data_IF_322336158342
#
_entry.id   IF_322336158342
#
_cell.length_a   1.000
_cell.length_b   1.000
_cell.length_c   1.000
_cell.angle_alpha   90.00
_cell.angle_beta   90.00
_cell.angle_gamma   90.00
#
_symmetry.space_group_name_H-M   'P 1'
#
loop_
_entity.id
_entity.type
_entity.pdbx_description
1 polymer ?
#
# COMPACT_ATOMS: atom_id res chain seq x y z
N UNK A 1 1.52 -2.45 -29.29
CA UNK A 1 0.62 -1.27 -29.37
C UNK A 1 0.76 -0.73 -27.88
N UNK A 2 0.91 0.37 -27.58
CA UNK A 2 0.44 1.66 -26.73
C UNK A 2 -0.54 1.60 -25.98
N UNK A 3 -0.69 1.22 -25.02
CA UNK A 3 -2.07 1.43 -23.96
C UNK A 3 -2.39 2.84 -23.95
N UNK A 4 -3.61 3.26 -24.44
CA UNK A 4 -3.96 4.67 -24.18
C UNK A 4 -4.49 5.06 -23.02
N UNK A 5 -3.95 5.81 -22.12
CA UNK A 5 -4.21 6.05 -20.89
C UNK A 5 -4.73 7.24 -20.64
N UNK A 6 -5.93 7.19 -20.13
CA UNK A 6 -7.01 8.12 -20.09
C UNK A 6 -7.39 8.51 -18.64
N UNK A 7 -7.73 10.39 -18.02
CA UNK A 7 -7.80 10.65 -16.93
C UNK A 7 -9.49 10.68 -17.06
N UNK A 8 -10.21 10.39 -16.14
CA UNK A 8 -11.66 10.60 -15.89
C UNK A 8 -11.68 11.06 -14.42
N UNK A 9 -12.51 12.41 -14.35
CA UNK A 9 -12.61 12.94 -13.24
C UNK A 9 -14.59 12.67 -13.62
N UNK A 10 -14.74 12.02 -12.23
CA UNK A 10 -16.03 11.44 -12.10
C UNK A 10 -16.86 11.93 -10.35
N UNK A 11 -18.39 11.60 -10.46
CA UNK A 11 -18.94 11.57 -9.29
C UNK A 11 -20.09 10.49 -10.06
N UNK A 12 -20.00 9.74 -8.51
CA UNK A 12 -21.34 8.72 -8.55
C UNK A 12 -22.49 9.73 -8.75
N UNK A 13 -23.76 8.73 -9.86
CA UNK A 13 -25.15 9.57 -9.87
C UNK A 13 -25.76 9.77 -8.26
N UNK A 14 -26.43 10.89 -8.13
CA UNK A 14 -26.88 10.79 -6.50
C UNK A 14 -28.06 9.85 -6.59
N UNK A 15 -28.92 9.49 -7.65
CA UNK A 15 -30.02 8.05 -7.55
C UNK A 15 -29.55 7.09 -7.65
N UNK A 16 -27.97 6.90 -8.28
CA UNK A 16 -27.62 5.77 -8.04
C UNK A 16 -27.04 5.25 -6.88
N UNK A 17 -26.10 6.08 -6.42
CA UNK A 17 -25.22 6.22 -4.96
C UNK A 17 -26.84 5.69 -3.95
N UNK A 18 -27.66 7.05 -3.84
CA UNK A 18 -29.03 6.37 -2.67
C UNK A 18 -29.46 4.88 -3.40
N UNK A 19 -29.55 5.01 -4.02
CA UNK A 19 -30.20 3.53 -4.41
C UNK A 19 -29.29 2.18 -4.19
N UNK A 20 -28.00 2.25 -3.96
CA UNK A 20 -26.79 1.06 -3.29
C UNK A 20 -27.05 1.36 -2.27
N UNK A 21 -27.69 2.27 -1.17
CA UNK A 21 -27.50 2.27 -0.08
C UNK A 21 -25.64 2.11 0.85
N UNK A 22 -24.92 2.31 0.04
CA UNK A 22 -23.40 2.27 -0.25
C UNK A 22 -23.23 4.31 0.53
N UNK A 23 -21.74 4.22 0.63
CA UNK A 23 -21.06 5.56 0.90
C UNK A 23 -20.38 5.65 -0.81
N UNK A 24 -20.14 6.75 -0.57
CA UNK A 24 -19.54 6.99 -1.81
C UNK A 24 -18.55 6.27 -2.07
N UNK A 25 -17.13 6.05 -1.19
CA UNK A 25 -16.05 5.45 -1.21
C UNK A 25 -16.02 3.83 -1.42
N UNK A 26 -17.15 3.65 -0.83
CA UNK A 26 -17.22 1.87 -1.29
C UNK A 26 -18.24 1.48 -2.46
N UNK A 27 -18.79 2.48 -2.43
CA UNK A 27 -19.65 2.58 -3.79
C UNK A 27 -18.72 2.48 -5.18
N UNK A 28 -17.37 4.16 -5.22
CA UNK A 28 -16.40 3.77 -5.94
C UNK A 28 -15.43 2.68 -5.87
N UNK A 29 -15.13 1.87 -4.72
CA UNK A 29 -14.61 1.17 -4.73
C UNK A 29 -15.61 -0.64 -5.38
N UNK A 30 -16.73 -1.22 -5.33
CA UNK A 30 -17.07 -1.68 -6.37
C UNK A 30 -17.29 -1.65 -7.57
N UNK A 31 -17.26 -0.60 -7.63
CA UNK A 31 -17.44 -0.13 -9.28
C UNK A 31 -15.52 -0.04 -9.71
N UNK A 32 -15.05 0.07 -9.16
CA UNK A 32 -13.57 0.46 -9.73
C UNK A 32 -13.24 -2.11 -10.23
N UNK A 33 -13.35 -2.33 -8.54
CA UNK A 33 -13.34 -3.79 -9.02
C UNK A 33 -13.83 -4.97 -9.81
N UNK A 34 -15.35 -4.39 -9.90
CA UNK A 34 -16.45 -4.28 -10.72
C UNK A 34 -15.49 -4.42 -12.33
N UNK A 35 -15.28 -3.21 -12.72
CA UNK A 35 -15.27 -2.76 -14.04
C UNK A 35 -13.45 -3.73 -14.43
N UNK A 36 -12.43 -3.67 -13.19
CA UNK A 36 -11.39 -4.36 -13.75
C UNK A 36 -12.06 -5.72 -13.34
N UNK A 37 -12.91 -6.44 -12.79
CA UNK A 37 -13.17 -8.17 -13.14
C UNK A 37 -13.63 -8.55 -14.50
N UNK A 38 -14.59 -7.77 -14.75
CA UNK A 38 -15.92 -8.21 -15.66
C UNK A 38 -15.68 -7.40 -17.22
N UNK A 39 -14.58 -6.14 -17.40
CA UNK A 39 -14.75 -5.58 -18.66
C UNK A 39 -13.35 -5.77 -19.29
N UNK A 40 -13.59 -6.68 -20.46
CA UNK A 40 -12.48 -7.01 -21.09
C UNK A 40 -12.20 -5.51 -22.01
N UNK A 41 -10.99 -4.99 -22.58
CA UNK A 41 -10.51 -4.37 -22.62
C UNK A 41 -9.99 -3.14 -22.22
N UNK A 42 -10.59 -2.77 -20.87
CA UNK A 42 -10.12 -1.60 -20.08
C UNK A 42 -10.02 -2.01 -18.88
N UNK A 43 -9.00 -1.11 -18.12
CA UNK A 43 -8.34 -1.47 -16.33
C UNK A 43 -8.65 0.11 -15.88
N UNK A 44 -9.02 0.35 -14.64
CA UNK A 44 -9.21 1.35 -13.84
C UNK A 44 -7.34 1.38 -13.25
N UNK A 45 -6.38 1.91 -13.42
CA UNK A 45 -5.18 2.13 -12.94
C UNK A 45 -5.00 2.74 -11.40
N UNK A 46 -5.75 3.50 -11.24
CA UNK A 46 -5.77 4.14 -10.02
C UNK A 46 -7.21 4.91 -9.80
N UNK A 47 -7.72 4.73 -8.45
CA UNK A 47 -8.52 5.57 -7.80
C UNK A 47 -8.83 6.69 -6.75
N UNK A 48 -9.35 7.56 -6.48
CA UNK A 48 -9.21 8.22 -5.54
C UNK A 48 -9.20 9.53 -5.93
N UNK A 49 -8.90 10.81 -5.00
CA UNK A 49 -8.91 12.39 -5.27
C UNK A 49 -7.33 12.97 -5.53
N UNK A 50 -6.31 12.27 -4.62
CA UNK A 50 -5.57 12.77 -4.24
C UNK A 50 -4.29 11.77 -4.84
N UNK A 51 -4.41 10.74 -5.22
CA UNK A 51 -3.10 10.40 -6.09
C UNK A 51 -3.35 9.58 -7.58
N UNK A 52 -2.58 9.55 -8.21
CA UNK A 52 -1.90 9.18 -9.61
C UNK A 52 -0.74 8.23 -9.62
N UNK A 53 -1.26 7.17 -10.10
CA UNK A 53 -0.11 5.76 -10.64
C UNK A 53 0.16 5.91 -11.74
N UNK A 54 1.84 5.95 -11.97
CA UNK A 54 2.58 6.09 -13.37
C UNK A 54 2.92 4.46 -13.70
N UNK A 55 2.95 3.74 -14.66
CA UNK A 55 3.51 2.68 -14.75
C UNK A 55 3.70 2.65 -15.71
N UNK A 56 4.86 1.88 -16.68
CA UNK A 56 5.15 1.57 -18.18
C UNK A 56 6.62 0.55 -17.80
N UNK A 57 6.71 -0.29 -19.18
CA UNK A 57 8.05 -0.68 -18.91
C UNK A 57 9.33 -0.18 -19.89
N UNK A 58 9.94 0.18 -19.48
CA UNK A 58 11.39 0.39 -19.78
C UNK A 58 11.91 1.17 -18.98
N UNK A 59 13.21 1.82 -19.15
CA UNK A 59 13.98 2.74 -18.29
C UNK A 59 13.43 3.28 -17.12
N UNK A 60 13.52 3.76 -16.28
CA UNK A 60 12.84 4.75 -15.55
C UNK A 60 12.85 6.03 -15.95
N UNK A 61 13.95 6.64 -16.08
CA UNK A 61 14.10 7.74 -17.49
C UNK A 61 13.32 8.15 -18.12
N UNK A 62 12.82 6.74 -19.19
CA UNK A 62 11.62 6.82 -20.00
C UNK A 62 10.36 7.08 -20.05
N UNK A 63 10.32 6.74 -18.66
CA UNK A 63 8.98 6.06 -18.01
C UNK A 63 8.62 7.53 -17.29
N UNK A 64 9.61 7.93 -16.40
CA UNK A 64 9.43 9.63 -16.13
C UNK A 64 9.02 10.78 -17.58
N UNK A 65 9.69 10.57 -18.41
CA UNK A 65 9.49 11.06 -19.99
C UNK A 65 8.54 11.14 -19.97
N UNK A 66 8.13 10.02 -20.64
CA UNK A 66 6.41 9.52 -21.20
C UNK A 66 5.28 10.03 -20.45
N UNK A 67 5.33 9.63 -19.31
CA UNK A 67 4.34 10.61 -17.84
C UNK A 67 5.05 12.03 -18.15
N UNK A 68 5.82 12.68 -18.21
CA UNK A 68 5.68 13.85 -18.03
C UNK A 68 6.23 14.62 -16.42
N UNK A 69 6.37 13.09 -15.79
CA UNK A 69 6.53 13.31 -14.15
C UNK A 69 7.26 14.75 -13.56
N UNK A 70 8.11 15.44 -14.23
CA UNK A 70 8.69 17.02 -13.62
C UNK A 70 7.49 17.87 -13.68
N UNK A 71 6.31 17.50 -14.11
CA UNK A 71 4.91 18.49 -14.25
C UNK A 71 4.76 18.39 -13.15
N UNK A 72 4.72 17.00 -11.81
CA UNK A 72 3.65 17.01 -11.33
C UNK A 72 4.59 16.98 -9.74
N UNK A 73 3.54 17.66 -8.85
CA UNK A 73 4.12 17.80 -7.58
C UNK A 73 3.24 16.95 -6.49
N UNK A 74 4.04 16.56 -5.73
CA UNK A 74 3.40 15.34 -5.01
C UNK A 74 4.25 15.70 -3.22
N UNK A 75 3.37 15.47 -2.08
CA UNK A 75 4.01 15.21 -0.73
C UNK A 75 4.63 14.63 -0.46
N UNK A 76 3.89 13.05 -0.88
CA UNK A 76 4.55 11.59 -1.26
C UNK A 76 4.98 10.72 -2.23
N UNK A 77 6.00 10.62 -2.57
CA UNK A 77 6.06 9.48 -3.86
C UNK A 77 6.13 8.02 -3.58
N UNK A 78 5.86 6.85 -3.93
CA UNK A 78 6.04 5.72 -3.75
C UNK A 78 6.56 5.00 -5.03
N UNK A 79 8.11 4.42 -5.27
CA UNK A 79 8.19 3.94 -6.37
C UNK A 79 9.07 2.33 -6.16
N UNK A 80 8.82 2.10 -7.27
CA UNK A 80 9.28 0.23 -7.40
C UNK A 80 10.24 0.13 -8.85
N UNK A 81 11.16 -0.12 -8.91
CA UNK A 81 12.01 -0.10 -10.29
C UNK A 81 11.61 -1.96 -10.95
N UNK A 82 10.83 -2.26 -10.03
CA UNK A 82 11.32 -4.04 -11.13
C UNK A 82 9.74 -4.21 -11.24
N UNK A 83 9.42 -5.37 -12.22
CA UNK A 83 8.24 -5.86 -12.58
C UNK A 83 8.28 -6.99 -11.71
N UNK A 84 7.54 -8.29 -11.36
CA UNK A 84 6.90 -8.79 -10.67
C UNK A 84 7.38 -10.03 -11.32
N UNK A 85 8.24 -11.48 -10.44
CA UNK A 85 9.13 -11.96 -11.65
C UNK A 85 7.85 -13.59 -12.24
N UNK A 86 6.98 -13.16 -11.71
CA UNK A 86 6.33 -14.80 -11.42
C UNK A 86 4.46 -14.36 -12.10
N UNK A 87 4.00 -13.24 -12.17
CA UNK A 87 2.72 -12.52 -12.83
C UNK A 87 3.10 -11.70 -13.70
N UNK A 88 1.70 -11.60 -14.60
CA UNK A 88 1.92 -10.49 -15.42
C UNK A 88 2.39 -9.03 -14.98
N UNK A 89 2.36 -8.50 -14.11
CA UNK A 89 2.17 -7.55 -13.66
C UNK A 89 1.92 -5.74 -14.30
N UNK A 90 1.13 -5.82 -14.76
CA UNK A 90 0.40 -4.84 -15.73
C UNK A 90 0.00 -3.76 -15.05
N UNK A 91 -0.76 -4.21 -13.81
CA UNK A 91 -1.59 -3.07 -13.36
C UNK A 91 -1.14 -2.90 -12.45
N UNK A 92 -0.85 -1.39 -11.57
CA UNK A 92 -0.47 -1.00 -10.40
C UNK A 92 -1.39 -1.40 -9.23
N UNK A 93 -0.85 -1.44 -8.37
CA UNK A 93 -1.57 -1.94 -7.56
C UNK A 93 -2.33 -0.75 -6.20
N UNK A 94 -3.28 -0.11 -6.44
CA UNK A 94 -3.58 1.03 -6.06
C UNK A 94 -5.47 1.12 -5.96
N UNK A 95 -5.67 1.69 -4.44
CA UNK A 95 -7.65 1.32 -4.16
C UNK A 95 -7.79 2.64 -3.53
N UNK A 96 -8.78 3.50 -3.80
CA UNK A 96 -8.97 4.93 -3.20
C UNK A 96 -7.95 5.64 -2.62
N UNK A 97 -7.31 5.99 -3.19
CA UNK A 97 -6.34 7.21 -2.19
C UNK A 97 -5.27 6.18 -1.72
N UNK A 98 -5.33 5.06 -1.87
CA UNK A 98 -3.88 4.19 -1.09
C UNK A 98 -3.54 3.30 -2.22
N UNK A 99 -2.16 3.15 -2.06
CA UNK A 99 -0.82 2.35 -3.32
C UNK A 99 -0.85 1.89 -2.55
N UNK A 100 0.46 0.23 -3.08
CA UNK A 100 1.04 -0.42 -2.19
C UNK A 100 2.38 -0.65 -3.16
N UNK A 101 3.45 -0.51 -2.63
CA UNK A 101 4.91 -0.86 -3.26
C UNK A 101 5.27 -1.96 -2.66
N UNK A 102 5.46 -3.45 -2.89
CA UNK A 102 6.15 -4.46 -2.62
C UNK A 102 7.65 -5.02 -2.72
N UNK A 103 8.85 -5.07 -2.05
CA UNK A 103 9.53 -6.07 -2.44
C UNK A 103 9.63 -7.33 -1.74
N UNK A 104 9.21 -8.36 -2.10
CA UNK A 104 9.17 -10.04 -1.86
C UNK A 104 8.89 -10.62 -2.33
N UNK A 105 8.14 -11.46 -1.91
CA UNK A 105 7.63 -12.88 -2.38
C UNK A 105 6.93 -13.50 -0.65
N UNK A 106 5.53 -13.31 -0.71
CA UNK A 106 4.81 -14.20 0.54
C UNK A 106 4.03 -15.36 0.86
N UNK A 107 4.44 -16.27 1.37
CA UNK A 107 4.10 -17.48 1.60
C UNK A 107 2.87 -17.67 1.80
N UNK A 108 2.09 -16.67 2.41
CA UNK A 108 0.73 -16.63 2.86
C UNK A 108 -0.28 -16.25 1.95
N UNK A 109 0.33 -16.00 0.20
CA UNK A 109 -0.83 -15.94 -0.89
C UNK A 109 -1.76 -15.99 -0.92
N UNK A 110 -2.23 -17.78 -1.23
CA UNK A 110 -3.00 -18.02 -0.97
C UNK A 110 -4.69 -18.07 0.16
N UNK A 111 -4.07 -18.36 1.13
CA UNK A 111 -5.13 -18.28 2.75
C UNK A 111 -5.29 -16.64 2.89
N UNK A 112 -4.00 -15.59 2.50
CA UNK A 112 -4.65 -14.09 2.56
C UNK A 112 -5.65 -14.27 1.15
N UNK A 113 -5.51 -14.61 -0.08
CA UNK A 113 -6.27 -14.22 -1.01
C UNK A 113 -7.67 -14.79 -0.79
N UNK A 114 -7.76 -16.05 -0.27
CA UNK A 114 -8.94 -17.16 -0.30
C UNK A 114 -9.80 -16.07 0.84
N UNK A 115 -9.57 -15.40 2.24
CA UNK A 115 -9.80 -14.93 3.17
C UNK A 115 -10.74 -13.58 2.93
N UNK A 116 -9.88 -12.46 1.94
CA UNK A 116 -10.24 -11.52 1.26
C UNK A 116 -11.62 -11.36 0.28
N UNK A 117 -10.85 -12.47 -0.39
CA UNK A 117 -12.32 -12.67 -1.41
C UNK A 117 -13.31 -12.83 -0.71
N UNK A 118 -14.03 -13.17 0.64
CA UNK A 118 -14.94 -13.65 1.31
C UNK A 118 -15.95 -12.09 1.75
N UNK A 119 -14.72 -11.04 1.32
CA UNK A 119 -15.37 -9.71 1.63
C UNK A 119 -15.64 -8.71 0.34
N UNK A 120 -15.91 -9.54 -0.93
CA UNK A 120 -16.27 -8.91 -2.24
C UNK A 120 -15.23 -8.36 -2.56
N UNK A 121 -13.89 -8.82 -2.17
CA UNK A 121 -12.58 -8.25 -3.89
C UNK A 121 -12.39 -9.49 -4.57
N UNK A 122 -12.22 -8.86 -5.51
CA UNK A 122 -11.71 -10.22 -6.85
C UNK A 122 -10.11 -9.92 -6.80
N UNK A 123 -9.23 -11.03 -6.49
CA UNK A 123 -7.96 -11.01 -6.43
C UNK A 123 -7.48 -11.34 -8.18
N UNK A 124 -7.28 -11.03 -9.57
CA UNK A 124 -7.32 -11.07 -10.52
C UNK A 124 -6.31 -11.17 -11.19
N UNK A 125 -5.12 -10.48 -10.68
CA UNK A 125 -3.96 -10.20 -11.01
C UNK A 125 -2.71 -11.18 -10.50
N UNK A 126 -2.91 -12.03 -9.72
CA UNK A 126 -2.02 -13.46 -9.48
C UNK A 126 -1.21 -12.79 -8.49
N UNK A 127 -1.13 -11.35 -8.07
CA UNK A 127 -0.09 -10.94 -7.30
C UNK A 127 -0.25 -10.42 -6.05
N UNK A 128 0.68 -11.08 -4.83
CA UNK A 128 0.59 -11.03 -3.27
C UNK A 128 0.72 -9.54 -3.03
N UNK A 129 1.07 -8.41 -4.14
CA UNK A 129 0.79 -6.94 -3.83
C UNK A 129 -0.80 -6.45 -3.93
N UNK A 130 -1.35 -6.79 -4.87
CA UNK A 130 -2.83 -6.87 -5.09
C UNK A 130 -3.69 -7.34 -3.66
N UNK A 131 -3.63 -8.47 -3.31
CA UNK A 131 -3.93 -8.96 -2.03
C UNK A 131 -3.44 -8.12 -0.71
N UNK A 132 -2.06 -7.44 -0.55
CA UNK A 132 -1.68 -6.92 0.36
C UNK A 132 -2.70 -5.44 0.22
N UNK A 133 -2.88 -4.86 -0.78
CA UNK A 133 -3.43 -3.77 -1.00
C UNK A 133 -4.80 -3.75 -0.38
N UNK A 134 -5.69 -5.06 -1.08
CA UNK A 134 -6.92 -5.49 -0.23
C UNK A 134 -7.22 -5.32 1.08
N UNK A 135 -6.17 -6.16 1.47
CA UNK A 135 -6.02 -6.45 3.32
C UNK A 135 -5.87 -5.29 3.97
N UNK A 136 -5.34 -4.34 2.68
CA UNK A 136 -5.06 -2.76 3.75
C UNK A 136 -5.95 -2.04 3.57
N UNK A 137 -6.88 -2.36 2.81
CA UNK A 137 -8.38 -1.40 2.57
C UNK A 137 -9.67 -1.86 2.93
N UNK A 138 -9.53 -3.47 3.56
CA UNK A 138 -10.71 -4.06 4.57
C UNK A 138 -10.00 -3.63 5.69
N UNK A 139 -8.87 -3.59 6.02
CA UNK A 139 -8.41 -3.14 7.81
C UNK A 139 -8.50 -1.76 7.84
N UNK A 140 -8.71 -1.01 7.01
CA UNK A 140 -8.39 0.51 7.33
C UNK A 140 -9.98 0.96 7.04
N UNK A 141 -10.32 0.65 5.70
CA UNK A 141 -11.42 1.79 4.98
C UNK A 141 -13.01 0.90 5.86
N UNK A 142 -12.52 -0.44 5.41
CA UNK A 142 -13.66 -1.16 5.91
C UNK A 142 -14.09 -1.06 7.20
N UNK A 143 -12.98 -1.78 8.12
CA UNK A 143 -13.18 -1.71 9.41
C UNK A 143 -12.63 -0.80 10.65
N UNK A 144 -12.06 0.37 9.79
CA UNK A 144 -11.68 1.50 10.43
C UNK A 144 -10.30 1.39 11.52
N UNK A 145 -9.23 0.39 11.06
CA UNK A 145 -8.34 0.08 12.11
C UNK A 145 -7.01 1.38 11.67
N UNK A 146 -6.50 1.57 12.50
CA UNK A 146 -5.72 2.54 12.03
C UNK A 146 -4.24 1.79 11.90
N UNK A 147 -3.13 2.81 11.23
CA UNK A 147 -2.04 1.82 10.42
C UNK A 147 -0.93 1.37 11.56
N UNK A 148 -0.67 1.80 12.64
CA UNK A 148 -0.38 0.99 13.58
C UNK A 148 -1.02 -0.68 14.20
N UNK A 149 -2.03 -0.13 14.00
CA UNK A 149 -3.24 -1.46 14.16
C UNK A 149 -3.05 -2.14 12.56
N UNK A 150 -3.03 -2.15 11.58
CA UNK A 150 -2.73 -2.66 10.54
C UNK A 150 -1.19 -2.99 10.37
N UNK A 151 -0.64 -2.66 10.92
CA UNK A 151 0.91 -3.30 10.73
C UNK A 151 1.14 -4.30 11.99
N UNK A 152 -0.09 -4.38 13.09
CA UNK A 152 0.02 -5.36 13.91
C UNK A 152 -0.67 -6.56 13.61
N UNK A 153 -1.66 -6.28 12.24
CA UNK A 153 -1.91 -7.20 11.61
C UNK A 153 -1.10 -8.03 10.78
N UNK A 154 -0.54 -7.37 9.66
CA UNK A 154 -0.08 -7.88 8.54
C UNK A 154 1.92 -8.68 9.28
N UNK A 155 2.01 -7.41 10.09
CA UNK A 155 2.89 -8.46 11.04
C UNK A 155 3.12 -8.66 12.51
N UNK A 156 2.17 -9.27 12.30
CA UNK A 156 1.86 -9.50 13.69
C UNK A 156 3.07 -9.96 14.85
N UNK A 157 3.07 -9.11 15.65
CA UNK A 157 4.04 -9.53 16.52
C UNK A 157 4.13 -11.35 17.17
N UNK A 158 5.70 -11.81 17.99
CA UNK A 158 5.83 -13.16 18.12
C UNK A 158 4.68 -12.86 19.23
N UNK A 159 4.16 -14.07 20.07
CA UNK A 159 3.62 -14.31 21.10
C UNK A 159 4.95 -14.18 22.23
N UNK A 160 5.75 -14.67 22.55
CA UNK A 160 6.76 -13.92 23.58
C UNK A 160 7.56 -12.44 23.45
N UNK A 161 6.74 -12.06 22.59
CA UNK A 161 6.86 -10.24 21.82
C UNK A 161 5.51 -9.75 22.93
N UNK A 162 4.20 -10.15 22.50
CA UNK A 162 3.13 -9.96 23.38
C UNK A 162 2.77 -10.20 25.25
N UNK A 163 3.48 -11.84 25.32
CA UNK A 163 3.76 -11.77 26.35
C UNK A 163 4.22 -10.83 27.32
N UNK A 164 5.05 -10.41 27.01
CA UNK A 164 6.04 -9.29 27.67
C UNK A 164 5.40 -7.94 27.64
N UNK A 165 4.37 -7.44 26.72
CA UNK A 165 3.59 -6.22 27.01
C UNK A 165 3.12 -5.53 28.24
N UNK A 166 2.69 -4.63 28.36
CA UNK A 166 1.42 -3.95 29.90
C UNK A 166 0.26 -5.01 29.10
N UNK A 167 -0.40 -5.09 30.77
CA UNK A 167 -1.59 -6.19 30.36
C UNK A 167 -2.72 -5.82 29.47
N UNK A 168 -2.71 -4.07 29.08
CA UNK A 168 -4.01 -3.48 28.15
C UNK A 168 -3.56 -3.73 26.65
N UNK A 169 -2.00 -3.20 26.18
CA UNK A 169 -1.51 -3.72 25.20
C UNK A 169 -1.26 -4.95 24.62
N UNK A 170 -1.17 -6.09 25.98
CA UNK A 170 -1.22 -7.62 25.19
C UNK A 170 -2.70 -8.00 25.30
N UNK A 171 -3.77 -7.38 25.54
CA UNK A 171 -4.66 -7.97 25.11
C UNK A 171 -5.22 -7.31 24.06
N UNK A 172 -4.73 -6.13 23.20
CA UNK A 172 -4.87 -5.78 21.94
C UNK A 172 -4.69 -6.90 21.21
N UNK A 173 -3.19 -6.46 20.90
CA UNK A 173 -2.42 -7.43 20.41
C UNK A 173 -2.45 -8.78 19.85
N UNK A 174 -3.09 -9.80 21.41
CA UNK A 174 -4.09 -10.70 21.36
C UNK A 174 -5.48 -11.32 20.47
N UNK A 175 -5.83 -9.64 20.59
CA UNK A 175 -7.06 -9.74 20.21
C UNK A 175 -7.02 -9.88 18.59
N UNK A 176 -6.17 -8.59 18.06
CA UNK A 176 -5.93 -8.72 16.68
C UNK A 176 -5.32 -9.81 16.30
N UNK A 177 -4.23 -10.68 16.60
CA UNK A 177 -3.65 -11.35 16.13
C UNK A 177 -4.70 -12.46 16.06
N UNK A 178 -5.31 -12.85 16.92
CA UNK A 178 -6.48 -14.01 16.85
C UNK A 178 -7.82 -13.29 16.16
N UNK A 179 -8.33 -12.54 15.84
CA UNK A 179 -9.00 -12.09 15.05
C UNK A 179 -9.20 -11.96 13.61
N UNK A 180 -7.70 -11.62 13.38
CA UNK A 180 -7.26 -11.58 12.19
C UNK A 180 -6.32 -12.35 11.74
N UNK A 181 -5.89 -13.52 12.00
CA UNK A 181 -4.70 -14.50 11.94
C UNK A 181 -5.12 -14.94 10.48
N UNK A 182 -5.88 -14.60 9.25
CA UNK A 182 -5.87 -14.93 8.17
C UNK A 182 -5.14 -14.06 7.55
N UNK A 183 -4.94 -13.02 7.96
CA UNK A 183 -4.78 -11.46 7.02
C UNK A 183 -3.06 -11.32 7.51
N UNK A 184 -2.83 -11.97 8.88
CA UNK A 184 -1.45 -12.04 9.02
C UNK A 184 -0.38 -12.34 7.27
N UNK A 185 0.46 -11.62 6.96
CA UNK A 185 1.37 -12.03 5.82
C UNK A 185 2.67 -12.81 6.41
N UNK A 186 2.95 -13.97 5.70
CA UNK A 186 4.32 -14.49 5.98
C UNK A 186 4.95 -14.59 4.36
N UNK A 187 6.35 -14.90 5.32
CA UNK A 187 7.49 -15.04 3.98
C UNK A 187 8.15 -13.61 4.04
N UNK A 188 9.33 -12.75 3.12
CA UNK A 188 10.27 -12.11 3.03
C UNK A 188 9.29 -11.00 2.44
N UNK A 189 9.33 -9.78 2.90
CA UNK A 189 8.59 -8.61 2.26
C UNK A 189 8.91 -7.02 2.98
N UNK A 190 8.76 -6.42 2.25
CA UNK A 190 9.17 -5.33 2.34
C UNK A 190 8.31 -4.21 1.64
N UNK A 191 7.18 -3.25 2.26
CA UNK A 191 6.00 -2.68 1.81
C UNK A 191 6.52 -1.21 1.96
N UNK A 192 5.65 -0.27 1.00
CA UNK A 192 5.40 1.30 1.09
C UNK A 192 3.95 1.09 0.76
N UNK A 193 3.15 1.87 1.53
CA UNK A 193 1.63 2.16 1.73
C UNK A 193 1.86 3.73 1.84
N UNK A 194 1.55 4.63 0.33
CA UNK A 194 1.35 5.79 0.38
C UNK A 194 -0.03 5.64 0.30
N UNK A 195 -0.45 6.89 1.20
CA UNK A 195 -2.69 7.19 1.22
C UNK A 195 -2.27 8.70 2.21
N UNK A 196 -4.16 9.00 1.61
CA UNK A 196 -4.25 10.44 2.20
C UNK A 196 -3.21 10.85 3.56
N UNK A 197 -2.64 11.94 3.09
CA UNK A 197 -1.99 12.51 4.72
C UNK A 197 -1.01 11.75 5.06
N UNK A 198 -0.15 10.47 4.33
CA UNK A 198 0.92 10.07 5.25
C UNK A 198 1.45 8.82 3.68
N UNK A 199 2.18 8.47 4.72
CA UNK A 199 3.17 7.03 4.49
C UNK A 199 3.30 6.04 5.55
N UNK A 200 2.97 4.85 5.33
CA UNK A 200 3.54 3.77 6.32
C UNK A 200 4.92 2.73 5.36
N UNK A 201 5.59 2.61 6.18
CA UNK A 201 6.61 1.45 5.66
C UNK A 201 6.66 0.35 6.70
N UNK A 202 6.71 -0.64 6.13
CA UNK A 202 6.81 -2.14 7.23
C UNK A 202 7.51 -3.07 6.28
N UNK A 203 8.16 -3.86 6.87
CA UNK A 203 9.12 -5.02 6.56
C UNK A 203 8.48 -6.55 7.67
N UNK A 204 8.71 -7.55 7.20
CA UNK A 204 8.39 -8.84 7.40
C UNK A 204 8.78 -8.74 8.97
N UNK A 205 8.49 -9.45 9.82
CA UNK A 205 8.45 -9.49 11.22
C UNK A 205 10.22 -10.55 11.66
N UNK A 206 10.52 -11.11 10.52
CA UNK A 206 12.09 -11.49 10.95
C UNK A 206 12.84 -10.68 10.16
N UNK A 207 12.27 -9.79 9.41
CA UNK A 207 13.26 -8.81 8.45
C UNK A 207 14.53 -9.74 7.36
N UNK A 208 13.52 -10.41 6.82
CA UNK A 208 14.14 -11.25 6.02
C UNK A 208 14.33 -10.22 4.72
N UNK A 209 13.40 -9.10 4.31
CA UNK A 209 13.80 -8.04 3.61
C UNK A 209 14.33 -6.72 4.29
N UNK A 210 15.38 -6.06 3.96
CA UNK A 210 16.06 -5.16 4.26
C UNK A 210 14.72 -3.62 4.07
N UNK A 211 15.16 -2.33 4.63
CA UNK A 211 14.81 -1.55 5.19
C UNK A 211 15.31 -0.31 5.18
N UNK A 212 15.63 0.71 4.81
CA UNK A 212 16.39 1.69 6.00
C UNK A 212 15.44 3.02 5.59
N UNK A 213 15.78 3.91 6.58
CA UNK A 213 15.17 5.20 6.58
C UNK A 213 15.73 6.24 6.78
N UNK A 214 15.49 7.46 6.16
CA UNK A 214 16.43 8.28 6.32
C UNK A 214 15.63 9.41 6.93
N UNK A 215 16.25 10.62 7.59
CA UNK A 215 15.59 11.84 7.71
C UNK A 215 16.66 13.01 7.07
N UNK A 216 16.43 13.95 6.73
CA UNK A 216 16.45 15.53 6.34
C UNK A 216 15.53 16.37 6.59
N UNK A 217 15.85 17.14 7.45
CA UNK A 217 15.19 18.28 7.77
C UNK A 217 13.68 17.94 7.76
N UNK A 218 12.58 18.32 6.64
CA UNK A 218 11.48 17.29 7.40
C UNK A 218 11.06 16.54 6.25
N UNK A 219 11.81 15.95 5.33
CA UNK A 219 12.15 15.49 4.57
C UNK A 219 12.35 13.50 4.80
N UNK A 220 11.12 12.60 4.98
CA UNK A 220 11.89 11.36 4.89
C UNK A 220 12.06 10.16 3.80
N UNK A 221 13.46 10.09 3.66
CA UNK A 221 13.34 9.07 2.94
C UNK A 221 13.47 7.37 3.17
N UNK A 222 12.66 6.53 2.77
CA UNK A 222 12.72 4.90 2.84
C UNK A 222 13.08 4.16 1.32
N UNK A 223 14.02 3.28 1.77
CA UNK A 223 14.53 2.49 0.39
C UNK A 223 14.74 1.25 1.33
N UNK A 224 15.05 0.15 0.22
CA UNK A 224 15.57 -1.16 0.52
C UNK A 224 17.32 -1.26 0.96
N UNK A 225 17.95 0.05 0.53
CA UNK A 225 19.33 0.16 0.48
C UNK A 225 19.65 1.66 0.45
N UNK A 226 20.54 1.83 1.54
CA UNK A 226 21.00 3.01 1.82
C UNK A 226 21.46 4.28 0.90
N UNK A 227 22.38 3.33 0.02
CA UNK A 227 23.20 4.04 -1.17
C UNK A 227 21.87 4.72 -2.19
N UNK A 228 20.91 3.97 -2.00
CA UNK A 228 19.47 4.47 -3.24
C UNK A 228 19.37 5.78 -2.13
N UNK A 229 19.00 5.79 -1.17
CA UNK A 229 19.08 7.47 -0.05
C UNK A 229 20.03 8.55 -0.48
N UNK A 230 21.15 7.76 -0.25
CA UNK A 230 22.38 8.71 -0.46
C UNK A 230 21.91 9.25 -1.82
N UNK A 231 22.58 8.42 -3.15
CA UNK A 231 21.96 9.29 -4.19
C UNK A 231 21.49 10.68 -4.49
N UNK A 232 20.19 10.57 -3.78
CA UNK A 232 19.17 11.57 -3.62
C UNK A 232 19.37 12.75 -2.60
N UNK A 233 19.48 12.14 -0.82
CA UNK A 233 20.41 13.06 -0.27
C UNK A 233 21.65 12.38 0.56
N UNK A 234 22.73 12.83 0.02
CA UNK A 234 24.08 12.65 0.43
C UNK A 234 24.10 12.72 1.87
N UNK A 235 23.89 13.97 2.50
CA UNK A 235 23.52 14.20 3.93
C UNK A 235 22.03 14.06 4.44
N UNK A 236 22.07 13.39 5.71
CA UNK A 236 21.14 13.20 6.28
C UNK A 236 21.59 13.68 7.66
N UNK A 237 20.31 13.65 8.42
CA UNK A 237 20.28 14.41 9.85
C UNK A 237 20.65 12.87 10.69
N UNK A 238 19.39 11.92 10.15
CA UNK A 238 19.52 10.80 10.89
C UNK A 238 19.38 9.47 9.65
N UNK A 239 20.08 8.28 10.13
CA UNK A 239 19.51 7.21 9.35
C UNK A 239 19.40 5.83 10.23
N UNK A 240 18.71 4.99 10.11
CA UNK A 240 18.13 3.73 10.91
C UNK A 240 17.83 2.66 10.08
N UNK A 241 18.08 1.32 10.11
CA UNK A 241 17.06 0.22 9.87
C UNK A 241 15.96 -0.27 10.99
N UNK A 242 14.69 0.02 10.69
CA UNK A 242 13.71 -0.57 11.39
C UNK A 242 14.30 -2.18 12.01
N UNK A 243 13.30 -2.27 12.95
CA UNK A 243 13.33 -3.72 13.52
C UNK A 243 12.35 -4.57 12.66
N UNK A 244 12.17 -5.90 12.62
CA UNK A 244 11.50 -6.63 12.02
C UNK A 244 9.81 -6.36 12.53
N UNK A 245 9.03 -6.50 11.63
CA UNK A 245 7.39 -5.92 11.96
C UNK A 245 7.50 -4.84 12.25
N UNK A 246 8.26 -4.05 13.01
CA UNK A 246 8.24 -2.46 13.13
C UNK A 246 7.82 -1.47 12.32
N UNK A 247 6.60 -0.82 12.27
CA UNK A 247 5.88 0.04 11.32
C UNK A 247 6.82 1.62 11.57
N UNK A 248 6.99 1.69 10.60
CA UNK A 248 7.41 3.38 10.31
C UNK A 248 6.35 4.35 9.46
N UNK A 249 5.89 5.41 10.50
CA UNK A 249 4.43 5.75 10.10
C UNK A 249 5.13 7.71 9.87
N UNK A 250 4.81 7.98 8.47
CA UNK A 250 4.88 9.55 8.55
C UNK A 250 3.64 9.88 7.92
N UNK A 251 2.81 10.96 8.80
CA UNK A 251 2.17 11.81 8.65
C UNK A 251 2.74 12.98 8.33
N UNK A 252 2.12 13.81 7.01
CA UNK A 252 1.86 15.11 6.80
C UNK A 252 1.55 15.64 7.77
N UNK A 253 2.31 16.65 8.37
CA UNK A 253 2.22 17.55 8.97
C UNK A 253 1.18 18.48 8.78
N UNK A 254 -0.13 18.64 8.96
CA UNK A 254 -1.02 19.52 8.70
C UNK A 254 -0.39 20.69 8.56
N UNK A 255 0.06 21.48 7.32
CA UNK A 255 0.63 23.16 7.75
C UNK A 255 -0.42 23.71 8.35
N UNK A 256 0.34 23.84 9.50
CA UNK A 256 -0.72 24.69 10.22
C UNK A 256 -1.05 26.15 9.24
N UNK A 257 -2.15 27.13 9.18
CA UNK A 257 -2.25 28.05 8.13
C UNK A 257 -0.91 28.72 9.25
N UNK A 258 -0.09 29.29 8.28
CA UNK A 258 0.79 30.26 8.17
C UNK A 258 0.32 31.58 7.55
#
# INVERSE_FOLDING_TARGET
DEPMIWRYFVAPLPTKLAASQLDEREFVARFVIRINHTLDGAYIFSSGKNMGVFKANGFPEDVGEYYMLENYEAYSWTCHGRYPTNTPGWHPFALLDTTVVHNGEISSYDANRRFIEMFGYSCDLLTDTEVITYIIDYLGRKLGLTYPEISNVIAAPFWSTIEKQEPRERERLTYLRNAFASLMVTGPFSILVGYTGGLMALNDRLKLRSMVVGEKDETVYIASEECAIRVIAPELDKIWAPRGGEAVIVNLNDGGNK
#
